data_IF_591808401899
#
_entry.id   IF_591808401899
#
_cell.length_a   1.000
_cell.length_b   1.000
_cell.length_c   1.000
_cell.angle_alpha   90.00
_cell.angle_beta   90.00
_cell.angle_gamma   90.00
#
_symmetry.space_group_name_H-M   'P 1'
#
loop_
_entity.id
_entity.type
_entity.pdbx_description
1 polymer ?
#
# COMPACT_ATOMS: atom_id res chain seq x y z
N UNK A 1 -0.44 4.50 23.68
CA UNK A 1 -0.54 3.65 22.79
C UNK A 1 -0.83 3.27 21.90
N UNK A 2 -2.04 3.43 21.29
CA UNK A 2 -2.48 3.27 20.11
C UNK A 2 -1.50 3.82 18.72
N UNK A 3 -1.23 5.05 18.75
CA UNK A 3 -0.23 5.94 17.96
C UNK A 3 1.14 5.03 17.94
N UNK A 4 1.58 4.82 18.71
CA UNK A 4 2.98 3.74 18.62
C UNK A 4 2.96 2.70 17.91
N UNK A 5 1.82 1.50 18.21
CA UNK A 5 1.31 1.04 17.53
C UNK A 5 1.24 1.05 16.08
N UNK A 6 0.26 2.54 15.96
CA UNK A 6 0.15 2.69 14.70
C UNK A 6 1.26 3.27 13.32
N UNK A 7 2.37 3.84 14.19
CA UNK A 7 3.83 3.88 13.56
C UNK A 7 4.53 2.98 12.98
N UNK A 8 4.52 1.91 14.01
CA UNK A 8 5.02 0.48 13.63
C UNK A 8 4.34 -0.46 12.62
N UNK A 9 3.20 -0.34 12.28
CA UNK A 9 2.40 -0.61 11.71
C UNK A 9 2.73 -0.02 9.80
N UNK A 10 2.64 1.20 10.28
CA UNK A 10 3.01 2.35 9.09
C UNK A 10 4.00 1.20 8.74
N UNK A 11 5.38 1.61 9.50
CA UNK A 11 6.73 1.61 9.07
C UNK A 11 7.07 0.47 8.39
N UNK A 12 6.46 -0.90 9.42
CA UNK A 12 6.62 -2.29 8.82
C UNK A 12 5.94 -2.29 7.63
N UNK A 13 4.99 -1.44 6.63
CA UNK A 13 3.95 -1.31 5.56
C UNK A 13 5.37 -0.93 4.46
N UNK A 14 5.89 -0.17 4.79
CA UNK A 14 6.81 1.05 3.98
C UNK A 14 8.13 0.18 3.88
N UNK A 15 8.70 -0.65 4.96
CA UNK A 15 9.67 -1.61 4.56
C UNK A 15 9.39 -2.58 3.39
N UNK A 16 8.26 -3.30 3.84
CA UNK A 16 7.75 -4.64 2.99
C UNK A 16 7.13 -3.89 1.50
N UNK A 17 6.74 -2.33 1.25
CA UNK A 17 7.22 -2.08 -0.21
C UNK A 17 8.39 -1.98 -0.48
N UNK A 18 9.33 -1.17 0.25
CA UNK A 18 11.01 -1.17 -0.57
C UNK A 18 11.39 -2.55 -0.78
N UNK A 19 11.44 -3.41 0.27
CA UNK A 19 11.86 -4.64 -0.38
C UNK A 19 11.13 -5.19 -1.21
N UNK A 20 9.76 -5.55 -1.78
CA UNK A 20 9.36 -5.41 -3.06
C UNK A 20 9.54 -4.98 -4.16
N UNK A 21 9.57 -3.83 -4.04
CA UNK A 21 10.95 -2.69 -5.14
C UNK A 21 11.96 -3.41 -5.49
N UNK A 22 12.64 -3.53 -4.25
CA UNK A 22 14.15 -4.10 -4.52
C UNK A 22 14.20 -5.45 -5.14
N UNK A 23 13.53 -6.57 -4.81
CA UNK A 23 13.50 -7.40 -5.21
C UNK A 23 12.39 -8.01 -6.38
N UNK A 24 11.70 -6.73 -7.17
CA UNK A 24 10.93 -7.13 -8.51
C UNK A 24 10.22 -7.98 -7.94
N UNK A 25 9.30 -8.17 -6.27
CA UNK A 25 8.28 -8.77 -6.46
C UNK A 25 7.17 -9.17 -7.32
N UNK A 26 6.65 -10.03 -7.94
CA UNK A 26 5.34 -10.67 -8.52
C UNK A 26 4.26 -10.47 -7.32
N UNK A 27 4.02 -10.38 -5.86
CA UNK A 27 3.26 -10.97 -5.21
C UNK A 27 3.13 -9.79 -3.82
N UNK A 28 2.89 -9.00 -3.58
CA UNK A 28 2.93 -8.32 -1.89
C UNK A 28 1.26 -8.44 -0.96
N UNK A 29 1.66 -8.66 0.16
CA UNK A 29 0.45 -8.94 0.69
C UNK A 29 1.22 -7.80 2.01
N UNK A 30 0.10 -6.75 1.91
CA UNK A 30 0.15 -6.13 2.95
C UNK A 30 -1.79 -5.77 4.02
N UNK A 31 -2.17 -7.53 3.88
CA UNK A 31 -3.26 -7.27 4.91
C UNK A 31 -3.09 -7.39 6.24
N UNK A 32 -3.97 -6.84 6.87
CA UNK A 32 -3.93 -6.70 8.53
C UNK A 32 -3.43 -5.90 9.25
N UNK A 33 -2.74 -4.12 8.70
CA UNK A 33 -1.85 -3.55 9.57
C UNK A 33 -3.36 -2.16 8.82
N UNK A 34 -3.66 -2.31 9.12
CA UNK A 34 -4.84 -1.10 9.82
C UNK A 34 -5.22 -0.39 8.94
N UNK A 35 -4.68 -0.45 7.78
CA UNK A 35 -4.53 0.82 6.63
C UNK A 35 -5.80 1.47 6.47
N UNK A 36 -6.18 2.72 6.46
CA UNK A 36 -6.83 3.47 6.24
C UNK A 36 -6.93 4.33 4.76
N UNK A 37 -5.77 4.28 4.21
CA UNK A 37 -5.19 4.44 2.71
C UNK A 37 -3.90 3.45 2.13
N UNK A 38 -3.88 3.43 1.16
CA UNK A 38 -2.80 2.55 0.53
C UNK A 38 -1.35 3.42 -0.05
N UNK A 39 0.21 3.65 0.89
CA UNK A 39 1.01 4.00 0.57
C UNK A 39 0.99 4.06 -0.90
N UNK A 40 1.35 5.19 -1.14
CA UNK A 40 2.06 5.91 -2.64
C UNK A 40 3.42 5.30 -3.15
N UNK A 41 3.87 4.73 -2.43
CA UNK A 41 5.13 4.05 -2.68
C UNK A 41 5.09 2.24 -3.69
N UNK A 42 3.66 1.86 -2.96
CA UNK A 42 3.13 0.83 -4.13
C UNK A 42 3.10 0.84 -5.79
N UNK A 43 3.21 2.49 -5.94
CA UNK A 43 3.45 2.88 -7.16
C UNK A 43 4.40 2.24 -7.99
N UNK A 44 5.55 2.37 -7.19
CA UNK A 44 6.84 2.28 -7.60
C UNK A 44 7.20 0.54 -7.30
N UNK A 45 5.99 -0.02 -7.13
CA UNK A 45 6.31 -1.84 -7.52
C UNK A 45 5.83 -2.23 -9.03
N UNK A 46 6.91 -1.60 -9.63
CA UNK A 46 6.68 -2.24 -11.31
C UNK A 46 6.45 -3.26 -11.82
N UNK A 47 6.89 -4.45 -11.32
CA UNK A 47 6.35 -6.19 -11.63
C UNK A 47 5.64 -6.60 -10.61
N UNK A 48 4.53 -6.03 -10.06
CA UNK A 48 3.59 -6.44 -9.05
C UNK A 48 2.26 -6.89 -9.67
N UNK A 49 1.76 -7.91 -9.75
CA UNK A 49 1.14 -8.70 -10.47
C UNK A 49 -0.36 -8.93 -9.37
N UNK A 50 0.31 -9.02 -7.53
CA UNK A 50 -0.64 -9.56 -7.08
C UNK A 50 -0.87 -8.79 -5.57
N UNK A 51 -2.07 -7.68 -5.24
CA UNK A 51 -1.01 -7.38 -3.73
C UNK A 51 -2.71 -7.32 -3.20
N UNK A 52 -2.55 -8.31 -1.68
CA UNK A 52 -3.02 -8.39 -1.05
C UNK A 52 -3.62 -7.48 0.06
N UNK A 53 -4.72 -6.82 0.19
CA UNK A 53 -5.20 -5.57 0.78
C UNK A 53 -6.17 -5.90 2.37
N UNK A 54 -6.24 -7.39 2.28
CA UNK A 54 -7.57 -7.99 3.39
C UNK A 54 -7.58 -7.18 4.70
N UNK A 55 -8.41 -7.30 5.40
CA UNK A 55 -8.37 -6.66 6.72
C UNK A 55 -7.82 -5.67 7.09
N UNK A 56 -7.87 -4.56 6.06
CA UNK A 56 -7.34 -2.99 6.82
C UNK A 56 -8.66 -2.16 6.92
N UNK A 57 -8.40 -0.92 7.16
CA UNK A 57 -9.64 0.05 7.23
C UNK A 57 -9.45 0.64 6.03
N UNK A 58 -9.21 0.72 5.08
CA UNK A 58 -9.16 1.25 4.03
C UNK A 58 -10.40 1.74 3.51
N UNK A 59 -10.73 2.95 3.63
CA UNK A 59 -12.57 3.62 2.79
C UNK A 59 -12.01 2.76 1.58
N UNK A 60 -13.43 2.55 0.85
CA UNK A 60 -13.68 2.10 -0.60
C UNK A 60 -13.65 3.39 -1.09
N UNK A 61 -12.19 2.90 -2.00
CA UNK A 61 -12.01 4.43 -2.99
C UNK A 61 -13.24 4.35 -4.08
N UNK A 62 -13.95 5.43 -3.82
CA UNK A 62 -14.37 5.63 -5.11
C UNK A 62 -13.61 5.89 -6.30
N UNK A 63 -13.78 4.92 -7.20
CA UNK A 63 -13.22 5.27 -8.71
C UNK A 63 -12.28 6.82 -8.81
N UNK A 64 -10.99 6.40 -8.68
CA UNK A 64 -9.67 7.61 -8.62
C UNK A 64 -10.39 8.64 -9.70
N UNK A 65 -10.32 9.63 -9.20
CA UNK A 65 -9.71 10.87 -9.77
C UNK A 65 -8.71 10.94 -10.98
N UNK A 66 -9.52 10.64 -12.28
CA UNK A 66 -9.07 10.39 -13.51
C UNK A 66 -8.86 11.86 -13.89
N UNK A 67 -7.64 12.71 -13.07
CA UNK A 67 -6.97 13.91 -14.17
C UNK A 67 -6.87 13.65 -15.24
N UNK A 68 -7.77 14.21 -16.01
CA UNK A 68 -8.12 14.20 -16.98
C UNK A 68 -7.07 15.15 -17.74
N UNK A 69 -5.74 14.96 -18.00
CA UNK A 69 -5.00 15.10 -19.04
C UNK A 69 -5.86 16.08 -20.25
N UNK A 70 -6.18 17.40 -20.14
CA UNK A 70 -6.26 18.13 -21.13
C UNK A 70 -5.74 18.98 -21.33
N UNK A 71 -5.39 18.68 -22.70
CA UNK A 71 -4.82 19.59 -24.10
C UNK A 71 -4.41 20.86 -23.39
#
# INVERSE_FOLDING_TARGET
MEKVCQFFRNNYVLANCEDAIYKKAFTLNLSHYQMTEVPDIIEQCETLMKLFLNQNKLKKVVASKVNKGTK
#
